data_IF_154690065798
#
_entry.id   IF_154690065798
#
_cell.length_a   1.000
_cell.length_b   1.000
_cell.length_c   1.000
_cell.angle_alpha   90.00
_cell.angle_beta   90.00
_cell.angle_gamma   90.00
#
_symmetry.space_group_name_H-M   'P 1'
#
loop_
_entity.id
_entity.type
_entity.pdbx_description
1 polymer ?
#
# COMPACT_ATOMS: atom_id res chain seq x y z
N UNK A 1 -17.98 -13.61 -16.12
CA UNK A 1 -17.56 -14.12 -15.37
C UNK A 1 -15.97 -13.89 -15.34
N UNK A 2 -14.86 -12.91 -14.74
CA UNK A 2 -13.83 -13.22 -14.87
C UNK A 2 -13.14 -14.79 -14.72
N UNK A 3 -11.93 -15.46 -15.85
CA UNK A 3 -11.91 -17.10 -15.03
C UNK A 3 -10.55 -17.20 -14.30
N UNK A 4 -10.76 -16.59 -12.83
CA UNK A 4 -10.11 -16.61 -11.78
C UNK A 4 -10.01 -16.66 -10.72
N UNK A 5 -11.57 -17.23 -10.54
CA UNK A 5 -12.31 -17.52 -9.51
C UNK A 5 -12.19 -19.00 -9.00
N UNK A 6 -11.52 -19.94 -9.49
CA UNK A 6 -11.60 -21.09 -8.94
C UNK A 6 -10.51 -21.42 -8.16
N UNK A 7 -9.44 -19.98 -7.65
CA UNK A 7 -8.42 -20.49 -6.62
C UNK A 7 -9.01 -19.71 -5.43
N UNK A 8 -10.10 -19.39 -5.38
CA UNK A 8 -10.51 -18.28 -4.23
C UNK A 8 -11.25 -19.30 -2.88
N UNK A 9 -11.69 -20.74 -3.78
CA UNK A 9 -12.37 -22.22 -2.98
C UNK A 9 -12.10 -22.14 -1.62
N UNK A 10 -12.46 -21.67 -0.37
CA UNK A 10 -12.11 -22.01 0.84
C UNK A 10 -12.16 -20.12 1.44
N UNK A 11 -11.52 -19.73 0.51
CA UNK A 11 -11.91 -17.97 0.98
C UNK A 11 -12.70 -17.51 2.17
N UNK A 12 -12.77 -16.71 3.00
CA UNK A 12 -13.54 -16.27 4.05
C UNK A 12 -14.49 -15.27 2.80
N UNK A 13 -14.12 -14.50 2.23
CA UNK A 13 -14.86 -13.47 1.28
C UNK A 13 -15.67 -13.97 -0.15
N UNK A 14 -14.85 -15.37 -0.52
CA UNK A 14 -15.35 -16.32 -1.48
C UNK A 14 -16.78 -15.73 -2.02
N UNK A 15 -17.82 -16.40 -1.08
CA UNK A 15 -19.27 -15.77 -1.48
C UNK A 15 -19.38 -14.37 -1.26
N UNK A 16 -19.19 -13.58 -0.25
CA UNK A 16 -19.08 -12.13 0.19
C UNK A 16 -18.60 -10.81 -0.63
N UNK A 17 -17.10 -11.03 -1.17
CA UNK A 17 -16.25 -10.23 -2.03
C UNK A 17 -16.92 -10.40 -3.40
N UNK A 18 -17.09 -9.25 -4.11
CA UNK A 18 -17.62 -8.73 -5.52
C UNK A 18 -16.41 -8.67 -6.12
N UNK A 19 -16.54 -9.46 -7.15
CA UNK A 19 -15.77 -9.27 -8.10
C UNK A 19 -14.10 -10.05 -7.95
N UNK A 20 -13.18 -10.15 -8.51
CA UNK A 20 -11.77 -10.70 -8.86
C UNK A 20 -11.12 -9.49 -9.50
N UNK A 21 -10.17 -8.72 -9.09
CA UNK A 21 -9.28 -8.13 -9.58
C UNK A 21 -7.68 -8.15 -9.67
N UNK A 22 -7.43 -8.47 -10.59
CA UNK A 22 -6.16 -9.12 -10.73
C UNK A 22 -4.66 -8.08 -10.46
N UNK A 23 -3.52 -7.87 -10.42
CA UNK A 23 -2.77 -7.47 -10.29
C UNK A 23 -2.35 -6.56 -11.43
N UNK A 24 -1.92 -5.51 -11.88
CA UNK A 24 -1.88 -5.00 -13.34
C UNK A 24 0.09 -5.10 -13.14
N UNK A 25 0.64 -6.28 -13.76
CA UNK A 25 2.51 -6.45 -13.82
C UNK A 25 2.99 -5.29 -15.06
N UNK A 26 4.05 -4.32 -14.49
CA UNK A 26 5.07 -4.12 -15.17
C UNK A 26 5.57 -4.90 -15.79
N UNK A 27 6.26 -4.92 -17.18
CA UNK A 27 6.85 -5.17 -17.84
C UNK A 27 8.10 -5.28 -17.63
N UNK A 28 8.94 -4.38 -17.37
CA UNK A 28 10.15 -3.69 -16.35
C UNK A 28 9.57 -3.65 -14.45
N UNK A 29 9.20 -4.68 -13.89
CA UNK A 29 8.62 -4.44 -12.93
C UNK A 29 10.26 -3.99 -11.51
N UNK A 30 9.82 -2.87 -11.30
CA UNK A 30 11.02 -2.00 -10.29
C UNK A 30 10.18 -1.40 -9.18
N UNK A 31 8.87 -1.30 -9.23
CA UNK A 31 8.51 0.00 -8.34
C UNK A 31 7.22 -1.49 -8.12
N UNK A 32 6.64 -1.25 -6.88
CA UNK A 32 5.18 -1.82 -6.64
C UNK A 32 4.26 -0.71 -5.89
N UNK A 33 3.44 -0.62 -6.27
CA UNK A 33 2.17 0.02 -6.14
C UNK A 33 1.47 -0.71 -5.06
N UNK A 34 1.21 -0.68 -3.76
CA UNK A 34 0.62 -2.16 -2.97
C UNK A 34 -0.83 -1.04 -2.04
N UNK A 35 -1.83 -1.18 -2.57
CA UNK A 35 -2.56 -0.92 -1.91
C UNK A 35 -3.55 -1.95 -0.82
N UNK A 36 -5.18 -1.69 -0.70
CA UNK A 36 -5.52 -2.15 0.38
C UNK A 36 -6.86 -3.25 -0.39
N UNK A 37 -7.54 -2.49 -1.27
CA UNK A 37 -8.68 -3.58 -2.26
C UNK A 37 -8.89 -2.76 -3.54
N UNK A 38 -9.05 -3.45 -4.64
CA UNK A 38 -9.77 -2.71 -5.48
C UNK A 38 -10.97 -2.07 -5.06
N UNK A 39 -11.53 -0.83 -5.80
CA UNK A 39 -12.73 -0.32 -5.66
C UNK A 39 -13.81 -0.94 -6.92
N UNK A 40 -15.31 -0.30 -7.14
CA UNK A 40 -16.20 -1.00 -7.80
C UNK A 40 -15.58 -0.78 -9.53
N UNK A 41 -14.62 0.34 -9.84
CA UNK A 41 -14.05 0.85 -11.12
C UNK A 41 -13.31 -0.38 -11.60
N UNK A 42 -12.76 -0.77 -10.32
CA UNK A 42 -11.17 -1.59 -10.35
C UNK A 42 -11.84 -3.13 -10.93
N UNK A 43 -12.69 -3.20 -9.80
CA UNK A 43 -13.41 -4.89 -10.46
C UNK A 43 -14.26 -4.91 -11.78
N UNK A 44 -14.98 -3.62 -12.08
CA UNK A 44 -15.68 -3.41 -13.38
C UNK A 44 -14.50 -3.78 -14.58
N UNK A 45 -13.45 -3.36 -14.54
CA UNK A 45 -12.16 -3.43 -15.63
C UNK A 45 -11.28 -4.20 -15.41
N UNK A 46 -11.25 -4.93 -14.19
CA UNK A 46 -10.50 -6.09 -14.19
C UNK A 46 -9.17 -5.37 -13.47
N UNK A 47 -9.15 -4.15 -13.58
CA UNK A 47 -7.64 -3.66 -13.24
C UNK A 47 -7.55 -2.67 -12.36
N UNK A 48 -6.29 -2.65 -11.00
CA UNK A 48 -6.16 -2.14 -10.06
C UNK A 48 -5.80 -0.09 -10.48
N UNK A 49 -6.17 0.48 -9.47
CA UNK A 49 -6.17 1.90 -9.34
C UNK A 49 -6.44 2.60 -10.87
N UNK A 50 -7.37 1.95 -11.06
CA UNK A 50 -8.18 2.70 -12.03
C UNK A 50 -9.45 3.78 -11.75
N UNK A 51 -9.56 3.58 -10.75
CA UNK A 51 -10.80 4.54 -10.07
C UNK A 51 -10.31 6.00 -9.69
N UNK A 52 -11.14 7.12 -9.01
CA UNK A 52 -10.45 8.12 -8.52
C UNK A 52 -9.35 7.95 -7.65
N UNK A 53 -8.88 6.90 -6.88
CA UNK A 53 -7.63 6.65 -5.99
C UNK A 53 -7.10 6.66 -6.88
N UNK A 54 -6.70 5.77 -8.16
CA UNK A 54 -5.70 5.69 -8.96
C UNK A 54 -5.47 7.01 -9.57
N UNK A 55 -6.36 7.44 -10.26
CA UNK A 55 -6.38 8.78 -10.74
C UNK A 55 -5.78 9.89 -9.99
N UNK A 56 -6.08 10.31 -8.29
CA UNK A 56 -5.37 11.04 -7.29
C UNK A 56 -3.82 10.56 -7.12
N UNK A 57 -3.22 9.10 -6.97
CA UNK A 57 -2.01 8.64 -7.52
C UNK A 57 -1.65 8.95 -8.55
N UNK A 58 -1.73 8.90 -9.58
CA UNK A 58 -0.82 9.42 -10.46
C UNK A 58 -0.50 10.74 -10.77
N UNK A 59 -2.01 11.48 -10.41
CA UNK A 59 -2.10 12.73 -11.47
C UNK A 59 -1.40 14.11 -10.47
N UNK A 60 -1.53 13.55 -8.66
CA UNK A 60 -1.29 14.02 -8.02
C UNK A 60 -0.08 14.21 -6.93
N UNK A 61 0.15 12.72 -7.38
CA UNK A 61 1.12 12.30 -6.15
C UNK A 61 1.61 11.88 -6.88
N UNK A 62 2.38 10.97 -8.03
CA UNK A 62 3.29 10.35 -8.51
C UNK A 62 3.87 11.48 -9.84
N UNK A 63 2.80 12.06 -10.35
CA UNK A 63 3.03 13.40 -11.90
C UNK A 63 4.21 14.37 -11.18
N UNK A 64 3.86 14.87 -10.10
CA UNK A 64 5.33 15.64 -9.61
C UNK A 64 6.31 14.96 -9.11
N UNK A 65 6.78 13.78 -9.25
CA UNK A 65 7.93 13.30 -8.98
C UNK A 65 8.44 12.44 -10.09
N UNK A 66 9.50 13.09 -10.75
CA UNK A 66 9.84 13.17 -12.35
C UNK A 66 10.22 11.46 -12.00
N UNK A 67 10.79 10.90 -11.32
CA UNK A 67 11.50 9.55 -11.90
C UNK A 67 10.17 9.02 -11.58
N UNK A 68 9.08 8.77 -10.72
CA UNK A 68 8.28 7.96 -10.73
C UNK A 68 7.41 8.24 -12.28
N UNK A 69 7.09 9.59 -12.77
CA UNK A 69 6.31 10.09 -13.85
C UNK A 69 6.98 9.01 -15.08
N UNK A 70 8.43 8.88 -14.91
CA UNK A 70 9.46 8.23 -15.70
C UNK A 70 9.56 6.36 -16.13
N UNK A 71 8.95 6.30 -14.64
CA UNK A 71 8.90 4.48 -14.05
C UNK A 71 7.45 4.31 -14.72
N UNK A 72 6.35 5.23 -14.28
CA UNK A 72 5.14 5.20 -15.18
C UNK A 72 5.43 4.84 -16.61
N UNK A 73 5.94 5.98 -17.10
CA UNK A 73 5.88 5.63 -18.60
C UNK A 73 6.64 4.56 -19.24
N UNK A 74 7.48 3.96 -18.64
CA UNK A 74 8.34 2.91 -18.97
C UNK A 74 7.78 1.52 -18.06
N UNK A 75 6.45 1.61 -18.18
CA UNK A 75 6.04 0.82 -17.62
C UNK A 75 6.73 -0.62 -16.48
N UNK A 76 7.28 0.66 -15.54
CA UNK A 76 7.91 -0.17 -14.60
C UNK A 76 7.48 -0.22 -13.22
N UNK A 77 5.76 0.06 -12.92
CA UNK A 77 5.53 0.34 -11.94
C UNK A 77 4.12 -0.91 -11.98
N UNK A 78 4.37 -1.82 -11.30
CA UNK A 78 3.22 -2.89 -10.84
C UNK A 78 1.99 -2.37 -9.79
N UNK A 79 0.92 -2.62 -10.66
CA UNK A 79 -0.06 -2.22 -9.00
C UNK A 79 -0.46 -3.75 -8.56
N UNK A 80 -0.79 -3.53 -6.73
CA UNK A 80 -1.34 -4.44 -6.31
C UNK A 80 -2.13 -4.50 -5.04
N UNK A 81 -3.12 -5.41 -4.48
CA UNK A 81 -3.54 -5.25 -3.50
C UNK A 81 -3.20 -6.25 -2.34
N UNK A 82 -3.66 -5.67 -1.00
CA UNK A 82 -3.61 -6.89 -0.06
C UNK A 82 -4.97 -7.88 -0.47
N UNK A 83 -6.10 -7.49 -0.31
CA UNK A 83 -7.30 -8.05 -1.09
C UNK A 83 -7.74 -7.88 -3.02
N UNK A 84 -7.61 -9.01 -3.14
CA UNK A 84 -8.39 -8.71 -4.74
C UNK A 84 -9.56 -9.18 -5.46
N UNK A 85 -10.64 -8.79 -4.07
CA UNK A 85 -11.66 -8.91 -4.42
C UNK A 85 -12.43 -7.24 -3.97
N UNK A 86 -13.40 -6.76 -4.31
CA UNK A 86 -14.07 -5.85 -3.22
C UNK A 86 -14.99 -6.39 -2.19
N UNK A 87 -14.60 -5.89 -0.87
CA UNK A 87 -15.05 -6.07 0.42
C UNK A 87 -16.38 -5.59 -0.12
N UNK A 88 -17.49 -6.43 0.74
CA UNK A 88 -18.67 -6.72 0.49
C UNK A 88 -19.49 -4.76 1.74
N UNK A 89 -20.40 -4.49 1.14
CA UNK A 89 -21.07 -3.50 1.33
C UNK A 89 -22.45 -3.78 2.78
N UNK A 90 -22.29 -2.79 3.67
CA UNK A 90 -23.56 -3.30 4.83
C UNK A 90 -23.53 -1.46 4.70
N UNK A 91 -25.14 -1.70 5.81
CA UNK A 91 -25.97 -0.14 6.04
C UNK A 91 -24.91 0.88 6.50
N UNK A 92 -23.96 0.81 7.06
CA UNK A 92 -22.72 1.27 7.35
C UNK A 92 -21.64 2.11 6.37
N UNK A 93 -21.62 0.98 4.70
CA UNK A 93 -20.59 1.15 4.23
C UNK A 93 -19.85 0.04 3.80
N UNK A 94 -18.48 0.40 3.15
CA UNK A 94 -17.93 -0.88 2.67
C UNK A 94 -17.77 -1.86 4.10
N UNK A 95 -18.38 -2.97 4.43
CA UNK A 95 -17.70 -3.91 5.66
C UNK A 95 -16.24 -4.63 5.17
N UNK A 96 -15.43 -4.26 5.17
CA UNK A 96 -13.73 -4.76 5.51
C UNK A 96 -13.38 -6.17 6.44
N UNK A 97 -13.14 -7.15 6.20
CA UNK A 97 -12.76 -7.85 6.54
C UNK A 97 -12.21 -7.87 8.05
N UNK A 98 -12.53 -8.22 9.05
CA UNK A 98 -11.45 -7.68 10.50
C UNK A 98 -10.76 -9.00 11.20
N UNK A 99 -10.44 -8.58 12.05
CA UNK A 99 -9.71 -10.27 13.03
C UNK A 99 -9.33 -11.16 11.82
N UNK A 100 -10.00 -12.69 12.32
CA UNK A 100 -9.24 -13.72 12.03
C UNK A 100 -9.61 -13.81 10.29
N UNK A 101 -11.04 -13.13 10.17
CA UNK A 101 -11.64 -13.52 9.02
C UNK A 101 -10.77 -12.57 7.50
N UNK A 102 -10.21 -11.64 7.97
CA UNK A 102 -9.24 -10.87 7.72
C UNK A 102 -7.60 -11.43 7.17
N UNK A 103 -7.34 -12.11 7.89
CA UNK A 103 -6.46 -13.02 8.21
C UNK A 103 -6.22 -13.95 7.44
N UNK A 104 -7.24 -14.50 7.21
CA UNK A 104 -7.64 -15.56 6.28
C UNK A 104 -7.77 -15.84 4.74
N UNK A 105 -8.51 -14.28 4.63
CA UNK A 105 -8.64 -13.93 3.62
C UNK A 105 -7.79 -13.25 2.46
N UNK A 106 -6.58 -12.53 3.37
CA UNK A 106 -5.16 -12.03 3.18
C UNK A 106 -4.36 -12.74 2.94
N UNK A 107 -4.18 -14.03 3.53
CA UNK A 107 -3.60 -15.29 3.60
C UNK A 107 -4.16 -15.83 2.20
N UNK A 108 -5.52 -16.04 1.94
CA UNK A 108 -5.56 -16.88 0.24
C UNK A 108 -5.14 -15.91 -0.89
N UNK A 109 -5.60 -14.63 -0.60
CA UNK A 109 -4.72 -13.38 -1.66
C UNK A 109 -3.19 -13.38 -2.15
N UNK A 110 -2.66 -13.70 -1.03
CA UNK A 110 -1.25 -14.04 -1.35
C UNK A 110 -0.39 -14.57 -2.09
N UNK A 111 -1.36 -15.34 -2.76
CA UNK A 111 -1.07 -16.85 -3.91
C UNK A 111 -0.79 -16.24 -5.30
N UNK A 112 -1.74 -14.27 -5.08
CA UNK A 112 -1.64 -13.85 -6.22
C UNK A 112 -0.78 -12.86 -6.53
N UNK A 113 0.25 -13.08 -5.03
CA UNK A 113 1.14 -11.67 -4.87
C UNK A 113 2.06 -12.01 -6.43
N UNK A 114 2.35 -10.42 -6.49
CA UNK A 114 3.37 -10.59 -8.16
C UNK A 114 4.66 -11.35 -7.45
N UNK A 115 5.62 -11.23 -8.49
CA UNK A 115 7.22 -11.49 -8.42
C UNK A 115 7.66 -10.68 -7.82
N UNK A 116 8.59 -10.61 -6.98
CA UNK A 116 9.38 -9.61 -6.90
C UNK A 116 10.96 -9.00 -7.51
N UNK A 117 11.17 -10.12 -8.38
CA UNK A 117 12.59 -10.22 -8.97
C UNK A 117 12.65 -9.02 -10.19
N UNK A 118 13.82 -8.28 -9.84
CA UNK A 118 13.85 -6.80 -10.61
C UNK A 118 13.05 -6.01 -9.58
N UNK A 119 12.32 -6.27 -8.43
CA UNK A 119 11.95 -5.39 -7.83
C UNK A 119 13.03 -4.45 -6.48
N UNK A 120 12.73 -3.10 -6.73
CA UNK A 120 13.92 -2.42 -5.85
C UNK A 120 12.97 -1.43 -4.64
N UNK A 121 11.45 -1.33 -4.76
CA UNK A 121 10.51 -0.38 -4.15
C UNK A 121 9.09 -0.74 -4.07
N UNK A 122 8.88 -0.58 -2.99
CA UNK A 122 7.56 -1.27 -2.60
C UNK A 122 7.02 0.12 -1.92
N UNK A 123 5.90 0.61 -3.05
CA UNK A 123 5.54 1.55 -1.41
C UNK A 123 3.74 1.25 -1.54
N UNK A 124 3.68 1.35 0.13
CA UNK A 124 2.45 0.34 0.77
C UNK A 124 1.65 1.66 1.26
N UNK A 125 0.48 1.60 0.43
CA UNK A 125 -0.26 2.44 0.67
C UNK A 125 -1.36 2.16 1.80
N UNK A 126 -1.25 3.05 3.23
CA UNK A 126 -1.85 3.03 4.11
C UNK A 126 -1.87 1.62 5.06
N UNK A 127 -3.15 1.66 6.07
CA UNK A 127 -2.45 0.21 7.55
C UNK A 127 -2.81 -0.71 6.70
N UNK A 128 -3.92 -1.22 5.79
CA UNK A 128 -3.77 -2.43 5.30
C UNK A 128 -2.35 -2.93 4.81
N UNK A 129 -1.93 -2.41 4.00
CA UNK A 129 -0.85 -2.77 3.08
C UNK A 129 0.47 -2.60 4.08
N UNK A 130 0.54 -1.66 4.76
CA UNK A 130 1.56 -1.58 5.67
C UNK A 130 1.50 -2.73 7.01
N UNK A 131 0.56 -2.86 7.29
CA UNK A 131 0.43 -4.10 8.24
C UNK A 131 0.59 -5.89 7.53
N UNK A 132 0.24 -5.85 6.41
CA UNK A 132 0.59 -7.30 5.80
C UNK A 132 1.85 -7.57 5.77
N UNK A 133 2.78 -6.52 6.01
CA UNK A 133 4.45 -6.22 5.54
C UNK A 133 5.18 -6.52 7.08
N UNK A 134 4.60 -5.97 7.48
CA UNK A 134 5.18 -5.29 8.97
C UNK A 134 4.26 -5.28 10.12
N UNK A 135 3.57 -6.31 10.62
CA UNK A 135 2.45 -6.59 11.66
C UNK A 135 3.50 -6.73 12.40
N UNK A 136 4.56 -6.93 12.55
CA UNK A 136 5.15 -7.49 13.82
C UNK A 136 6.02 -6.27 14.42
N UNK A 137 6.64 -5.81 13.70
CA UNK A 137 7.32 -4.49 13.70
C UNK A 137 6.91 -3.02 14.26
N UNK A 138 4.92 -2.69 13.40
CA UNK A 138 4.13 -2.41 13.96
C UNK A 138 3.69 -2.72 15.27
N UNK A 139 3.56 -3.60 15.44
CA UNK A 139 2.61 -3.76 16.92
C UNK A 139 4.15 -3.79 17.90
N UNK A 140 5.03 -3.87 17.99
CA UNK A 140 5.69 -3.39 18.61
C UNK A 140 6.23 -2.17 19.00
N UNK A 141 6.17 -1.38 18.14
CA UNK A 141 6.00 0.30 17.99
C UNK A 141 5.06 0.69 19.01
N UNK A 142 3.42 0.48 18.37
CA UNK A 142 2.29 0.48 19.27
C UNK A 142 2.35 0.17 20.71
N UNK A 143 3.20 -0.65 21.01
CA UNK A 143 3.32 -1.10 22.41
C UNK A 143 3.74 -0.48 23.21
N UNK A 144 4.94 0.24 22.27
CA UNK A 144 6.09 1.02 23.31
C UNK A 144 5.29 2.51 23.43
N UNK A 145 4.92 2.86 22.20
CA UNK A 145 4.14 4.33 22.56
C UNK A 145 2.86 4.19 23.34
N UNK A 146 2.29 3.16 23.59
CA UNK A 146 1.37 2.70 24.78
C UNK A 146 1.77 2.79 26.02
N UNK A 147 2.79 2.21 26.37
CA UNK A 147 3.56 2.48 27.72
C UNK A 147 4.15 3.57 27.75
N UNK A 148 4.66 4.54 27.30
CA UNK A 148 5.03 5.65 27.20
C UNK A 148 4.42 6.89 27.55
N UNK A 149 2.68 6.40 26.97
CA UNK A 149 1.69 7.59 27.53
C UNK A 149 1.14 8.08 26.47
N UNK A 150 2.01 7.79 24.94
CA UNK A 150 1.78 8.35 23.42
C UNK A 150 0.80 7.90 22.88
N UNK A 151 -0.13 8.86 22.06
CA UNK A 151 -0.62 8.56 21.12
C UNK A 151 -0.10 7.59 20.23
N UNK A 152 -0.68 6.24 19.48
CA UNK A 152 -0.08 5.26 18.82
C UNK A 152 -0.07 6.34 17.38
N UNK A 153 1.35 6.33 16.58
CA UNK A 153 1.65 6.90 15.37
C UNK A 153 0.75 6.35 14.28
N UNK A 154 -0.87 6.26 13.81
CA UNK A 154 -1.39 5.95 13.03
C UNK A 154 -0.90 6.14 11.78
N UNK A 155 -1.36 5.46 10.91
CA UNK A 155 -0.77 5.57 8.96
C UNK A 155 -0.05 7.30 9.02
N UNK A 156 -0.47 7.92 9.02
CA UNK A 156 -0.45 9.87 9.13
C UNK A 156 1.06 9.79 9.38
N UNK A 157 1.22 9.28 10.86
CA UNK A 157 2.91 9.50 11.59
C UNK A 157 3.53 8.78 11.08
N UNK A 158 3.08 7.36 9.95
CA UNK A 158 4.32 7.17 9.72
C UNK A 158 4.36 7.04 8.38
N UNK A 159 4.05 8.33 7.47
CA UNK A 159 4.15 8.35 6.14
C UNK A 159 5.88 9.06 6.06
N UNK A 160 6.11 8.59 4.82
CA UNK A 160 8.17 8.61 4.48
C UNK A 160 8.86 7.52 5.25
N UNK A 161 8.31 6.97 6.09
CA UNK A 161 9.15 5.35 6.64
C UNK A 161 9.57 5.04 5.62
N UNK A 162 10.79 4.64 5.80
CA UNK A 162 11.34 3.19 4.96
C UNK A 162 11.87 2.07 6.24
N UNK A 163 11.44 0.98 5.35
CA UNK A 163 12.27 -0.42 5.52
C UNK A 163 12.91 -0.87 4.87
N UNK A 164 14.17 -1.73 4.96
CA UNK A 164 14.42 -2.74 3.97
C UNK A 164 14.57 -4.27 3.98
N UNK A 165 14.19 -4.94 3.58
CA UNK A 165 14.03 -6.56 3.61
C UNK A 165 13.89 -7.24 2.83
N UNK A 166 15.00 -7.95 2.98
CA UNK A 166 15.16 -9.01 1.54
C UNK A 166 15.54 -7.99 0.70
N UNK A 167 16.39 -6.90 0.97
CA UNK A 167 17.38 -5.67 -0.35
C UNK A 167 16.08 -4.87 -0.96
N UNK A 168 14.74 -5.04 -0.43
CA UNK A 168 13.95 -4.50 -1.10
C UNK A 168 13.29 -3.08 -0.25
N UNK A 169 13.67 -2.08 -0.41
CA UNK A 169 12.96 -1.04 0.04
C UNK A 169 11.24 -1.03 0.48
N UNK A 170 11.03 -0.65 0.92
CA UNK A 170 9.51 -0.65 1.51
C UNK A 170 9.13 0.96 2.04
N UNK A 171 8.58 2.03 1.42
CA UNK A 171 8.08 3.24 1.98
C UNK A 171 6.60 3.28 2.25
N UNK A 172 6.23 3.35 3.20
CA UNK A 172 5.38 3.61 3.79
C UNK A 172 4.19 5.13 3.78
N UNK A 173 3.43 5.06 3.14
CA UNK A 173 2.35 6.34 2.21
C UNK A 173 1.14 6.48 2.46
N UNK A 174 0.14 7.49 2.46
CA UNK A 174 -1.40 7.27 2.58
C UNK A 174 -1.67 6.58 1.54
N UNK A 175 -2.84 6.35 1.90
CA UNK A 175 -3.42 5.50 0.48
C UNK A 175 -4.33 6.89 -0.01
N UNK A 176 -4.32 6.50 -1.51
CA UNK A 176 -4.82 7.99 -2.42
C UNK A 176 -6.39 7.89 -2.08
N UNK A 177 -7.60 7.08 -2.28
CA UNK A 177 -8.04 7.71 -1.20
C UNK A 177 -8.66 8.38 -0.27
N UNK A 178 -7.65 8.26 0.58
CA UNK A 178 -7.81 9.06 1.80
C UNK A 178 -6.86 10.16 1.42
N UNK A 179 -6.50 10.94 0.91
CA UNK A 179 -5.73 11.67 0.37
C UNK A 179 -6.81 12.05 -0.47
N UNK A 180 -7.56 11.96 -1.19
CA UNK A 180 -9.17 12.10 -2.05
C UNK A 180 -10.32 12.86 -0.69
N UNK A 181 -10.15 12.66 0.29
CA UNK A 181 -11.07 12.93 1.15
C UNK A 181 -10.81 14.31 2.33
N UNK A 182 -8.95 14.09 2.23
CA UNK A 182 -8.40 15.20 2.88
C UNK A 182 -7.08 16.13 1.74
N UNK A 183 -7.34 16.51 0.95
CA UNK A 183 -6.59 16.84 -0.15
C UNK A 183 -5.36 17.77 0.41
N UNK A 184 -5.26 18.44 2.23
CA UNK A 184 -4.29 18.82 2.56
C UNK A 184 -3.15 18.31 2.93
N UNK A 185 -3.80 16.58 3.10
CA UNK A 185 -2.25 15.99 2.92
C UNK A 185 -1.71 15.39 1.58
N UNK A 186 -2.05 16.10 0.32
CA UNK A 186 -1.47 15.60 -1.16
C UNK A 186 -0.18 16.04 -0.41
N UNK A 187 0.83 16.70 -0.26
CA UNK A 187 2.15 17.02 0.36
C UNK A 187 2.78 15.84 0.78
N UNK A 188 2.13 15.30 2.00
CA UNK A 188 2.87 14.23 2.78
C UNK A 188 2.77 13.19 1.89
N UNK A 189 1.92 12.77 0.76
CA UNK A 189 1.51 12.04 -0.23
C UNK A 189 2.83 12.04 -1.06
N UNK A 190 3.14 13.15 -1.31
CA UNK A 190 4.37 13.54 -2.59
C UNK A 190 5.59 13.13 -1.99
N UNK A 191 5.75 13.81 -0.66
CA UNK A 191 7.12 13.60 0.34
C UNK A 191 7.24 11.93 0.41
N UNK A 192 6.07 10.99 0.51
CA UNK A 192 6.73 9.53 0.73
C UNK A 192 7.01 9.17 -0.62
N UNK A 193 6.50 9.40 -1.83
CA UNK A 193 6.42 9.02 -2.95
C UNK A 193 8.00 9.72 -3.69
N UNK A 194 8.55 10.77 -3.04
CA UNK A 194 9.70 11.55 -3.36
C UNK A 194 10.91 10.53 -2.61
N UNK A 195 10.52 10.21 -1.54
CA UNK A 195 11.61 8.84 -0.79
C UNK A 195 11.35 7.85 -1.60
N UNK A 196 10.61 7.25 -1.90
CA UNK A 196 10.33 5.89 -2.78
C UNK A 196 11.26 5.98 -4.19
N UNK A 197 11.14 7.44 -4.86
CA UNK A 197 11.66 7.62 -6.02
C UNK A 197 12.80 7.91 -5.85
N UNK A 198 13.44 7.95 -4.85
CA UNK A 198 14.87 8.37 -4.51
C UNK A 198 16.00 7.11 -4.43
N UNK A 199 16.57 6.83 -5.57
CA UNK A 199 17.43 5.96 -5.77
C UNK A 199 18.98 6.33 -5.55
N UNK A 200 19.42 7.13 -4.56
CA UNK A 200 20.44 7.19 -4.21
C UNK A 200 20.19 6.26 -2.89
N UNK A 201 21.36 5.26 -2.49
CA UNK A 201 20.97 4.21 -1.62
C UNK A 201 22.01 4.76 -0.75
N UNK A 202 21.06 5.30 0.25
CA UNK A 202 21.24 5.73 1.86
C UNK A 202 21.83 4.29 2.30
N UNK A 203 22.25 3.60 2.28
CA UNK A 203 22.83 2.51 2.78
C UNK A 203 23.11 3.15 3.81
N UNK A 204 22.18 3.28 5.35
CA UNK A 204 22.71 2.85 6.35
C UNK A 204 21.51 2.49 6.55
N UNK A 205 21.34 1.37 7.96
CA UNK A 205 20.38 1.11 9.05
C UNK A 205 20.47 1.62 10.09
N UNK A 206 20.23 3.33 10.37
CA UNK A 206 20.46 3.70 11.24
C UNK A 206 19.01 3.95 11.65
N UNK A 207 18.62 3.35 13.21
CA UNK A 207 17.16 4.24 13.94
C UNK A 207 17.33 5.00 14.20
N UNK A 208 18.60 6.11 13.99
CA UNK A 208 18.89 7.23 14.63
C UNK A 208 18.92 8.58 14.06
N UNK A 209 18.76 8.02 12.85
CA UNK A 209 17.94 9.56 11.73
C UNK A 209 17.00 10.75 11.97
N UNK A 210 15.56 9.50 12.46
CA UNK A 210 14.58 9.86 12.85
C UNK A 210 14.45 11.01 14.11
N UNK A 211 15.36 10.42 15.15
CA UNK A 211 14.69 11.42 16.17
C UNK A 211 15.90 12.43 16.23
N UNK A 212 16.53 12.62 15.55
CA UNK A 212 17.35 13.68 14.92
C UNK A 212 16.65 14.87 13.97
N UNK A 213 15.52 14.13 13.00
CA UNK A 213 15.19 15.38 12.20
C UNK A 213 13.83 15.86 13.46
N UNK A 214 13.31 15.04 14.19
CA UNK A 214 11.91 15.51 15.35
C UNK A 214 12.60 16.77 16.38
N UNK A 215 14.32 16.23 16.24
CA UNK A 215 14.68 17.50 17.58
C UNK A 215 15.14 18.96 17.06
N UNK A 216 15.03 18.44 15.63
CA UNK A 216 15.03 20.58 14.40
C UNK A 216 13.88 21.00 14.37
N UNK A 217 12.39 19.98 14.74
CA UNK A 217 11.15 20.71 14.32
C UNK A 217 10.58 20.83 15.71
N UNK A 218 11.43 20.89 17.09
CA UNK A 218 11.20 21.79 18.54
C UNK A 218 11.16 22.69 18.48
#
# INVERSE_FOLDING_TARGET
KPTGFNSCDGCPLQHKGIGFCPDKLAKHPRIIFWGEAPGKNEVAQGVPFVGSAGFALREWLARPVPELQMALERDEVTYSNTLRCLPPENKQGRAYPTGHERAEAEAYCRRYDPSLQGVETIVLFGEAAQRLHFKRELEAEDAVDKQLGHDTKGVTGRVGREYTKEGIRYVFSLHPAFILRQPSLVGHGQASLRVAANTERVIEPDYVTWNTALEELR
#
